data_IF_491946943896
#
_entry.id   IF_491946943896
#
_cell.length_a   1.000
_cell.length_b   1.000
_cell.length_c   1.000
_cell.angle_alpha   90.00
_cell.angle_beta   90.00
_cell.angle_gamma   90.00
#
_symmetry.space_group_name_H-M   'P 1'
#
loop_
_entity.id
_entity.type
_entity.pdbx_description
1 polymer ?
#
# COMPACT_ATOMS: atom_id res chain seq x y z
N UNK A 1 -0.94 18.77 -10.89
CA UNK A 1 -1.18 16.98 -11.40
C UNK A 1 -1.87 16.20 -10.37
N UNK A 2 -2.72 15.73 -10.28
CA UNK A 2 -2.84 15.37 -8.92
C UNK A 2 -2.74 14.01 -9.09
N UNK A 3 -1.20 13.39 -8.55
CA UNK A 3 -0.96 11.75 -8.43
C UNK A 3 -2.26 11.00 -8.03
N UNK A 4 -3.13 10.38 -8.79
CA UNK A 4 -3.89 9.49 -8.29
C UNK A 4 -3.20 7.81 -7.15
N UNK A 5 -3.70 8.50 -6.30
CA UNK A 5 -2.62 7.33 -5.41
C UNK A 5 -3.18 5.86 -5.63
N UNK A 6 -2.33 4.73 -5.85
CA UNK A 6 -2.82 3.56 -5.88
C UNK A 6 -4.13 3.20 -5.54
N UNK A 7 -4.57 2.34 -6.47
CA UNK A 7 -6.03 1.34 -5.05
C UNK A 7 -5.25 0.07 -4.45
N UNK A 8 -6.55 -0.19 -3.77
CA UNK A 8 -5.63 -1.23 -2.88
C UNK A 8 -5.33 -3.13 -4.00
N UNK A 9 -5.88 -3.01 -4.94
CA UNK A 9 -5.85 -4.13 -6.21
C UNK A 9 -4.51 -3.77 -6.89
N UNK A 10 -4.48 -2.77 -6.63
CA UNK A 10 -2.86 -2.33 -8.25
C UNK A 10 -2.42 -2.49 -7.35
N UNK A 11 -2.15 -1.80 -5.96
CA UNK A 11 -0.97 -1.54 -4.83
C UNK A 11 -0.81 -3.22 -4.66
N UNK A 12 -1.82 -4.09 -4.74
CA UNK A 12 -1.50 -5.29 -4.17
C UNK A 12 -0.77 -6.15 -5.47
N UNK A 13 -0.87 -6.46 -6.43
CA UNK A 13 -0.80 -6.74 -8.06
C UNK A 13 1.24 -6.14 -8.03
N UNK A 14 1.06 -4.75 -7.97
CA UNK A 14 2.65 -4.05 -7.88
C UNK A 14 3.40 -4.62 -6.47
N UNK A 15 3.04 -5.32 -5.18
CA UNK A 15 3.98 -6.02 -4.45
C UNK A 15 3.85 -7.53 -5.01
N UNK A 16 3.40 -8.00 -5.66
CA UNK A 16 3.46 -9.62 -5.70
C UNK A 16 2.30 -10.12 -4.75
N UNK A 17 1.59 -9.43 -3.84
CA UNK A 17 0.85 -9.71 -2.63
C UNK A 17 -0.43 -10.13 -2.62
N UNK A 18 -1.18 -10.86 -1.66
CA UNK A 18 -2.19 -11.23 -1.85
C UNK A 18 -3.28 -9.89 -1.19
N UNK A 19 -4.21 -9.62 -1.92
CA UNK A 19 -5.09 -8.16 -1.55
C UNK A 19 -5.51 -8.61 0.33
N UNK A 20 -5.69 -9.53 0.59
CA UNK A 20 -6.00 -10.05 1.88
C UNK A 20 -4.68 -9.50 2.52
N UNK A 21 -2.89 -10.04 2.48
CA UNK A 21 -1.88 -9.55 3.24
C UNK A 21 -1.81 -8.11 3.08
N UNK A 22 -2.40 -7.15 2.04
CA UNK A 22 -2.24 -5.78 1.92
C UNK A 22 -3.40 -5.21 2.89
N UNK A 23 -4.51 -5.48 2.54
CA UNK A 23 -5.31 -5.09 3.57
C UNK A 23 -5.24 -5.20 4.97
N UNK A 24 -4.59 -6.56 5.13
CA UNK A 24 -4.02 -6.36 6.95
C UNK A 24 -2.90 -5.93 7.36
N UNK A 25 -1.82 -5.62 6.63
CA UNK A 25 -0.70 -4.25 6.26
C UNK A 25 -1.40 -3.38 6.97
N UNK A 26 -2.31 -2.73 6.03
CA UNK A 26 -2.85 -1.90 6.09
C UNK A 26 -3.37 -0.90 7.73
N UNK A 27 -4.44 -2.34 7.90
CA UNK A 27 -5.50 -2.11 9.34
C UNK A 27 -4.37 -2.26 10.08
N UNK A 28 -2.89 -3.05 10.28
CA UNK A 28 -2.29 -3.25 11.43
C UNK A 28 -1.46 -1.67 11.47
N UNK A 29 -1.37 -0.98 10.43
CA UNK A 29 -0.62 0.38 10.22
C UNK A 29 1.07 0.02 9.78
N UNK A 30 1.38 -1.16 8.74
CA UNK A 30 2.34 -1.44 8.28
C UNK A 30 2.72 -0.83 7.30
N UNK A 31 1.80 -0.08 6.84
CA UNK A 31 1.62 0.58 5.69
C UNK A 31 1.28 2.08 5.95
N UNK A 32 1.51 3.33 5.85
CA UNK A 32 1.18 4.41 5.64
C UNK A 32 -0.13 4.59 4.88
N UNK A 33 -1.36 5.22 4.99
CA UNK A 33 -2.18 5.38 4.02
C UNK A 33 -3.06 7.02 4.69
N UNK A 34 -3.17 7.56 3.40
CA UNK A 34 -3.80 8.72 3.53
C UNK A 34 -5.42 8.64 2.89
N UNK A 35 -5.92 9.50 4.23
CA UNK A 35 -7.38 9.48 3.50
C UNK A 35 -7.97 10.84 2.15
N UNK A 36 -7.67 10.63 1.32
CA UNK A 36 -8.19 11.95 0.39
C UNK A 36 -9.81 11.76 -0.57
N UNK A 37 -10.73 12.63 0.16
CA UNK A 37 -12.02 12.40 -0.07
C UNK A 37 -12.82 11.36 0.02
N UNK A 38 -12.84 10.78 0.78
CA UNK A 38 -13.40 9.76 1.93
C UNK A 38 -12.76 8.14 1.59
N UNK A 39 -11.78 8.42 0.25
CA UNK A 39 -10.99 7.19 0.10
C UNK A 39 -9.56 7.14 0.38
N UNK A 40 -9.49 5.80 1.22
CA UNK A 40 -8.06 5.25 1.53
C UNK A 40 -7.09 5.48 0.51
N UNK A 41 -5.97 6.02 0.96
CA UNK A 41 -4.99 6.23 -0.57
C UNK A 41 -3.80 5.75 -0.27
N UNK A 42 -3.12 4.68 -0.89
CA UNK A 42 -1.93 4.43 -0.37
C UNK A 42 -0.99 4.92 -1.09
N UNK A 43 -0.20 5.57 -0.94
CA UNK A 43 1.45 6.46 -1.71
C UNK A 43 2.10 5.82 -2.21
N UNK A 44 2.83 6.02 -3.14
CA UNK A 44 3.94 5.34 -4.29
C UNK A 44 5.22 4.75 -3.04
N UNK A 45 5.61 6.69 -2.29
CA UNK A 45 6.72 5.97 -0.97
C UNK A 45 5.99 5.03 -0.21
N UNK A 46 5.09 5.19 0.29
CA UNK A 46 4.54 4.23 1.42
C UNK A 46 4.53 2.67 0.59
N UNK A 47 4.15 2.62 -1.01
CA UNK A 47 4.75 1.44 -1.42
C UNK A 47 5.51 1.00 -1.11
N UNK A 48 6.78 1.53 -1.53
CA UNK A 48 8.37 1.45 -1.66
C UNK A 48 8.99 0.79 -0.61
N UNK A 49 8.48 1.70 0.50
CA UNK A 49 9.08 1.36 1.97
C UNK A 49 8.68 0.19 2.38
N UNK A 50 7.48 -0.10 2.39
CA UNK A 50 6.74 -1.23 2.49
C UNK A 50 7.58 -2.77 2.12
N UNK A 51 8.16 -2.72 0.63
CA UNK A 51 8.58 -3.30 -0.44
C UNK A 51 9.59 -3.63 -0.30
N UNK A 52 10.51 -2.40 0.41
CA UNK A 52 12.10 -3.01 0.97
C UNK A 52 12.11 -3.51 2.49
N UNK A 53 10.75 -3.05 3.11
CA UNK A 53 10.67 -3.99 4.61
C UNK A 53 10.78 -5.40 4.15
N UNK A 54 9.86 -5.51 3.24
CA UNK A 54 9.17 -7.01 2.82
C UNK A 54 10.44 -7.95 2.16
N UNK A 55 11.46 -7.08 1.51
CA UNK A 55 12.39 -7.78 1.09
C UNK A 55 13.45 -8.33 1.98
N UNK A 56 14.04 -7.49 3.26
CA UNK A 56 14.69 -7.57 4.20
C UNK A 56 14.31 -8.72 5.31
N UNK A 57 12.76 -9.64 4.77
CA UNK A 57 11.93 -10.62 5.82
C UNK A 57 12.54 -11.94 5.19
N UNK A 58 12.65 -11.71 3.88
CA UNK A 58 12.81 -13.26 3.03
C UNK A 58 14.50 -13.56 2.66
#
# INVERSE_FOLDING_TARGET
MLQPGTSLVEAARFLGVDQSTLYTALRTGQIPTTRRNGCTVITQGALMDYQARMRHIL
#
